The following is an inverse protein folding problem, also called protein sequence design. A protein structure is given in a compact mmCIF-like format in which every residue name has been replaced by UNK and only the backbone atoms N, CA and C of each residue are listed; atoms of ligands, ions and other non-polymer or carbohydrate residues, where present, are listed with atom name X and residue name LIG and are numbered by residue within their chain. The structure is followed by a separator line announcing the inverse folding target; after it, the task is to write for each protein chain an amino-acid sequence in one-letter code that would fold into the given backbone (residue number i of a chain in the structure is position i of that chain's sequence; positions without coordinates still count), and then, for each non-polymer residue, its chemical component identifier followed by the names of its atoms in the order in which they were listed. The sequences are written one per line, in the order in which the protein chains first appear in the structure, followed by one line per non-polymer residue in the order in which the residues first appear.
data_IF_759044032611
#
_entry.id   IF_759044032611
#
_cell.length_a   1.000
_cell.length_b   1.000
_cell.length_c   1.000
_cell.angle_alpha   90.00
_cell.angle_beta   90.00
_cell.angle_gamma   90.00
#
_symmetry.space_group_name_H-M   'P 1'
#
loop_
_entity.id
_entity.type
_entity.pdbx_description
1 polymer ?
#
# COMPACT_ATOMS: atom_id res chain seq x y z
N UNK A 1 5.87 28.11 -6.51
CA UNK A 1 6.47 26.84 -5.63
C UNK A 1 7.70 26.42 -5.63
N UNK A 2 8.35 26.58 -4.33
CA UNK A 2 9.37 26.03 -4.33
C UNK A 2 9.86 24.79 -4.21
N UNK A 3 10.87 24.02 -5.07
CA UNK A 3 10.98 22.48 -5.13
C UNK A 3 11.10 21.90 -4.04
N UNK A 4 11.75 22.45 -2.62
CA UNK A 4 11.31 21.66 -1.46
C UNK A 4 9.69 21.56 -0.93
N UNK A 5 8.79 22.13 -1.37
CA UNK A 5 7.25 21.34 -1.02
C UNK A 5 7.17 19.95 -1.63
N UNK A 6 7.40 20.17 -3.05
CA UNK A 6 7.59 18.81 -3.66
C UNK A 6 8.00 17.62 -3.11
N UNK A 7 9.44 17.72 -2.84
CA UNK A 7 10.19 16.58 -2.18
C UNK A 7 9.36 16.18 -1.17
N UNK A 8 8.93 17.39 -0.24
CA UNK A 8 8.40 16.82 1.20
C UNK A 8 6.75 16.03 0.87
N UNK A 9 6.01 16.47 0.28
CA UNK A 9 4.82 15.87 -0.63
C UNK A 9 4.98 14.21 -0.58
N UNK A 10 6.69 14.10 -1.77
CA UNK A 10 6.70 12.79 -2.14
C UNK A 10 7.18 11.73 -1.12
N UNK A 11 8.00 12.50 -0.50
CA UNK A 11 8.40 11.81 1.20
C UNK A 11 7.26 11.33 1.69
N UNK A 12 6.15 11.79 2.11
CA UNK A 12 5.04 11.74 2.93
C UNK A 12 4.23 10.08 2.13
N UNK A 13 4.07 10.82 0.93
CA UNK A 13 3.01 9.33 -0.13
C UNK A 13 3.92 8.33 0.02
N UNK A 14 5.41 8.00 -0.21
CA UNK A 14 5.87 6.89 -0.33
C UNK A 14 6.15 6.55 0.86
N UNK A 15 6.51 7.30 2.36
CA UNK A 15 6.82 6.71 3.52
C UNK A 15 4.79 6.10 3.57
N UNK A 16 4.03 6.92 3.29
CA UNK A 16 2.91 6.23 4.06
C UNK A 16 2.12 4.43 3.61
N UNK A 17 3.22 4.14 2.75
CA UNK A 17 3.09 2.60 2.43
C UNK A 17 3.89 1.97 2.53
N UNK A 18 5.13 2.18 2.77
CA UNK A 18 6.26 1.50 3.53
C UNK A 18 6.33 1.83 5.25
N UNK A 19 5.75 2.94 5.74
CA UNK A 19 5.97 2.40 6.64
C UNK A 19 5.37 1.66 7.95
N UNK A 20 4.25 0.88 7.27
CA UNK A 20 3.32 0.01 8.28
C UNK A 20 4.35 -1.46 8.30
N UNK A 21 4.92 -1.69 6.88
CA UNK A 21 5.81 -2.90 6.67
C UNK A 21 7.49 -2.63 7.52
N UNK A 22 7.82 -1.64 7.42
CA UNK A 22 9.18 -1.46 7.62
C UNK A 22 8.49 -1.54 9.93
N UNK A 23 7.86 -0.77 10.00
CA UNK A 23 7.30 -0.73 11.81
C UNK A 23 6.73 -2.40 12.02
N UNK A 24 6.08 -3.04 11.22
CA UNK A 24 5.40 -4.31 11.72
C UNK A 24 7.06 -5.31 11.50
N UNK A 25 7.65 -5.26 10.87
CA UNK A 25 8.79 -5.86 10.64
C UNK A 25 9.94 -5.92 11.93
N UNK A 26 9.57 -4.54 12.29
CA UNK A 26 10.47 -4.00 13.38
C UNK A 26 9.90 -4.50 14.74
N UNK A 27 8.57 -4.39 15.13
CA UNK A 27 8.07 -4.76 16.11
C UNK A 27 8.21 -6.10 16.29
N UNK A 28 8.04 -7.33 15.30
CA UNK A 28 8.01 -8.87 14.93
C UNK A 28 9.93 -8.75 15.94
N UNK A 29 11.01 -7.81 15.00
CA UNK A 29 12.39 -7.96 15.28
C UNK A 29 12.17 -7.88 17.08
N UNK A 30 11.69 -6.77 17.56
CA UNK A 30 11.79 -6.39 19.14
C UNK A 30 11.14 -7.22 20.07
N UNK A 31 9.71 -7.88 19.78
CA UNK A 31 9.33 -9.00 20.38
C UNK A 31 10.20 -10.24 20.03
N UNK A 32 11.12 -10.79 19.22
CA UNK A 32 12.04 -11.38 19.39
C UNK A 32 13.32 -10.99 20.64
N UNK A 33 13.51 -9.88 20.22
CA UNK A 33 14.44 -9.68 21.39
C UNK A 33 14.37 -9.46 23.20
N UNK A 34 12.90 -9.57 22.93
CA UNK A 34 11.73 -9.30 24.29
C UNK A 34 11.70 -10.98 24.78
N UNK A 35 12.19 -11.90 23.99
CA UNK A 35 11.83 -13.63 24.49
C UNK A 35 10.28 -13.53 24.30
N UNK A 36 9.48 -13.06 23.51
CA UNK A 36 7.91 -13.32 22.84
C UNK A 36 8.18 -14.76 22.20
N UNK A 37 7.01 -15.76 22.19
CA UNK A 37 7.25 -17.08 22.10
C UNK A 37 6.30 -16.49 20.70
N UNK A 38 6.82 -16.35 19.44
CA UNK A 38 6.53 -16.86 18.14
C UNK A 38 5.36 -17.48 17.81
N UNK A 39 5.56 -18.92 17.61
CA UNK A 39 5.17 -19.26 17.34
C UNK A 39 4.54 -20.59 17.97
N UNK A 40 3.74 -21.45 18.28
CA UNK A 40 2.75 -22.94 19.19
C UNK A 40 1.91 -22.65 19.84
N UNK A 41 1.56 -23.40 20.59
CA UNK A 41 0.15 -23.65 21.34
C UNK A 41 0.71 -23.00 22.71
N UNK A 42 1.42 -22.53 22.98
CA UNK A 42 2.07 -21.92 24.16
C UNK A 42 2.10 -19.93 23.89
N UNK A 43 2.13 -19.59 22.36
CA UNK A 43 1.85 -18.22 21.86
C UNK A 43 0.89 -17.37 23.23
N UNK A 44 1.79 -17.23 24.29
CA UNK A 44 0.73 -15.92 24.68
C UNK A 44 0.74 -14.52 24.14
N UNK A 45 -0.22 -13.82 24.42
CA UNK A 45 -0.41 -12.50 23.72
C UNK A 45 1.07 -11.87 24.04
N UNK A 46 1.92 -11.43 23.39
CA UNK A 46 2.96 -10.50 23.37
C UNK A 46 2.79 -8.95 24.35
N UNK A 47 3.05 -9.14 25.59
CA UNK A 47 2.27 -7.50 25.91
C UNK A 47 3.63 -6.80 26.15
N UNK A 48 4.06 -5.56 25.63
CA UNK A 48 4.84 -4.62 26.00
C UNK A 48 4.15 -3.24 26.59
N UNK A 49 4.33 -2.76 27.82
CA UNK A 49 4.36 -1.81 28.38
C UNK A 49 2.79 -1.37 27.91
N UNK A 50 1.87 -2.77 28.28
CA UNK A 50 0.28 -2.82 28.01
C UNK A 50 -0.06 -2.89 26.52
N UNK A 51 0.77 -2.46 25.75
CA UNK A 51 0.39 -3.04 24.02
C UNK A 51 0.58 -4.24 24.06
N UNK A 52 -0.44 -4.80 23.15
CA UNK A 52 -0.49 -5.96 22.58
C UNK A 52 0.58 -6.19 20.96
N UNK A 53 1.53 -6.56 21.00
CA UNK A 53 2.11 -6.51 19.60
C UNK A 53 1.95 -7.28 18.30
N UNK A 54 1.12 -8.44 18.86
CA UNK A 54 0.21 -9.41 17.97
C UNK A 54 -0.95 -8.74 17.35
N UNK A 55 -1.65 -8.08 17.57
CA UNK A 55 -3.15 -6.89 17.72
C UNK A 55 -2.26 -5.79 16.51
N UNK A 56 -1.09 -5.20 17.03
CA UNK A 56 -0.82 -4.25 16.70
C UNK A 56 0.13 -4.72 15.43
N UNK A 57 0.55 -5.95 15.05
CA UNK A 57 1.34 -5.92 13.47
C UNK A 57 0.38 -6.42 12.98
N UNK A 58 -1.25 -7.24 13.07
CA UNK A 58 -2.36 -7.68 12.58
C UNK A 58 -3.04 -6.85 12.32
N UNK A 59 -3.22 -5.18 13.10
CA UNK A 59 -3.58 -4.05 12.09
C UNK A 59 -2.91 -3.39 11.17
N UNK A 60 -1.34 -3.53 11.26
CA UNK A 60 -0.69 -2.91 10.40
C UNK A 60 -0.56 -2.99 8.99
N UNK A 61 -0.51 -5.16 8.88
CA UNK A 61 -0.92 -5.81 8.09
C UNK A 61 -2.40 -5.37 7.06
N UNK A 62 -3.90 -5.47 7.93
CA UNK A 62 -4.42 -4.83 7.62
C UNK A 62 -4.75 -3.79 7.03
N UNK A 63 -4.25 -2.58 7.50
CA UNK A 63 -4.04 -1.59 7.14
C UNK A 63 -3.21 -1.03 5.77
N UNK A 64 -2.38 -1.81 5.83
CA UNK A 64 -1.62 -2.32 4.41
C UNK A 64 -2.74 -2.58 3.05
N UNK A 65 -3.77 -3.23 3.97
CA UNK A 65 -4.72 -3.74 2.40
C UNK A 65 -5.76 -3.22 2.94
N UNK A 66 -6.60 -2.93 3.73
CA UNK A 66 -7.95 -2.17 3.91
C UNK A 66 -7.85 -0.60 3.59
N UNK A 67 -7.24 -0.55 2.66
CA UNK A 67 -7.12 0.80 1.91
C UNK A 67 -8.69 0.77 1.16
N UNK A 68 -9.34 1.20 1.49
CA UNK A 68 -11.01 1.04 1.09
C UNK A 68 -11.48 1.06 -0.37
N UNK A 69 -10.35 0.73 -0.91
CA UNK A 69 -10.05 0.70 -2.60
C UNK A 69 -10.19 -0.27 -3.57
N UNK A 70 -9.86 -1.68 -3.46
CA UNK A 70 -9.92 -2.87 -3.79
C UNK A 70 -10.08 -3.76 -3.67
N UNK A 71 -10.58 -4.32 -2.75
CA UNK A 71 -11.30 -5.66 -1.73
C UNK A 71 -12.90 -5.94 -2.02
N UNK A 72 -13.65 -4.97 -2.32
CA UNK A 72 -15.40 -4.97 -2.50
C UNK A 72 -15.42 -4.27 -3.71
N UNK A 73 -16.38 -4.79 -4.26
CA UNK A 73 -17.02 -4.16 -5.14
C UNK A 73 -17.59 -3.09 -5.39
N UNK A 74 -17.49 -2.37 -4.18
CA UNK A 74 -18.17 -0.70 -3.93
C UNK A 74 -17.11 0.20 -3.67
N UNK A 75 -15.45 -0.47 -3.39
CA UNK A 75 -14.44 0.14 -3.36
C UNK A 75 -13.83 0.20 -4.73
N UNK A 76 -13.92 0.00 -5.59
CA UNK A 76 -13.36 -0.14 -6.77
C UNK A 76 -13.33 2.18 -7.22
N UNK A 77 -14.86 1.92 -7.38
CA UNK A 77 -14.82 3.08 -7.61
C UNK A 77 -14.17 4.75 -6.49
N UNK A 78 -14.30 4.42 -5.14
CA UNK A 78 -13.74 5.26 -4.11
C UNK A 78 -12.37 5.55 -5.02
N UNK A 79 -11.79 4.66 -5.50
CA UNK A 79 -10.46 4.03 -5.24
C UNK A 79 -10.09 4.97 -6.84
N UNK A 80 -10.41 5.05 -7.89
CA UNK A 80 -10.81 6.10 -8.97
C UNK A 80 -11.28 7.34 -8.66
N UNK A 81 -12.03 7.31 -7.80
CA UNK A 81 -11.98 9.34 -6.97
C UNK A 81 -11.17 9.76 -6.35
N UNK A 82 -10.23 8.51 -5.31
CA UNK A 82 -9.19 8.89 -4.45
C UNK A 82 -7.95 9.57 -5.70
N UNK A 83 -7.61 8.45 -6.48
CA UNK A 83 -6.05 8.31 -7.49
C UNK A 83 -6.96 9.87 -8.53
N UNK A 84 -8.01 10.12 -8.87
CA UNK A 84 -8.36 11.70 -9.30
C UNK A 84 -8.05 12.89 -8.67
N UNK A 85 -9.01 12.42 -7.40
CA UNK A 85 -8.47 13.80 -6.39
C UNK A 85 -7.49 13.69 -6.44
N UNK A 86 -6.34 13.04 -5.96
CA UNK A 86 -5.12 13.06 -5.77
C UNK A 86 -3.93 13.68 -7.02
N UNK A 87 -4.51 13.23 -8.21
CA UNK A 87 -3.20 13.82 -9.88
C UNK A 87 -4.25 15.19 -9.88
N UNK A 88 -5.50 15.81 -9.36
CA UNK A 88 -6.03 16.79 -9.54
C UNK A 88 -5.47 17.85 -8.73
N UNK A 89 -5.14 17.32 -7.40
CA UNK A 89 -4.51 18.09 -6.70
C UNK A 89 -2.54 18.25 -6.60
N UNK A 90 -2.20 17.37 -7.49
CA UNK A 90 -0.79 17.45 -7.83
C UNK A 90 -1.06 18.56 -9.28
N UNK A 91 -1.77 18.39 -10.32
CA UNK A 91 -1.59 20.02 -10.84
C UNK A 91 -1.86 21.26 -10.60
N UNK A 92 -2.96 20.84 -9.10
CA UNK A 92 -2.96 22.42 -8.59
C UNK A 92 -1.81 22.76 -7.93
N UNK A 93 -1.44 21.74 -7.11
CA UNK A 93 -0.04 22.03 -6.04
C UNK A 93 1.18 22.26 -6.87
N UNK A 94 1.54 21.12 -8.24
CA UNK A 94 2.54 21.36 -8.88
C UNK A 94 2.78 22.52 -9.92
N UNK A 95 3.54 22.88 -10.57
CA UNK A 95 3.22 23.66 -11.96
C UNK A 95 4.77 23.14 -12.93
N UNK A 96 4.46 23.34 -14.18
CA UNK A 96 5.55 22.48 -15.31
C UNK A 96 6.05 21.29 -15.19
N UNK A 97 7.19 20.83 -16.04
CA UNK A 97 7.60 19.96 -16.43
C UNK A 97 7.53 18.80 -15.15
N UNK A 98 7.64 18.84 -14.00
CA UNK A 98 7.42 17.89 -13.42
C UNK A 98 6.11 17.25 -13.15
N UNK A 99 4.95 18.53 -13.09
CA UNK A 99 3.76 17.69 -12.58
C UNK A 99 3.63 16.25 -13.44
N UNK A 100 3.95 16.54 -14.81
CA UNK A 100 3.35 15.40 -15.72
C UNK A 100 4.00 13.89 -15.36
N UNK A 101 5.58 13.91 -14.64
CA UNK A 101 6.22 12.73 -14.21
C UNK A 101 5.73 12.78 -12.60
N UNK A 102 4.92 13.47 -11.39
CA UNK A 102 4.40 13.28 -10.85
C UNK A 102 3.26 12.40 -10.83
N UNK A 103 2.13 12.88 -11.60
CA UNK A 103 1.21 12.20 -12.00
C UNK A 103 1.24 10.94 -12.34
N UNK A 104 2.05 10.49 -13.33
CA UNK A 104 2.45 9.28 -13.94
C UNK A 104 3.08 8.48 -12.96
N UNK A 105 3.69 9.02 -12.00
CA UNK A 105 4.36 8.05 -11.01
C UNK A 105 3.57 7.74 -9.49
N UNK A 106 2.29 8.45 -9.37
CA UNK A 106 1.15 8.51 -8.61
C UNK A 106 0.33 7.61 -9.18
N UNK A 107 -0.12 7.61 -10.50
CA UNK A 107 -1.27 6.91 -11.18
C UNK A 107 -0.37 5.49 -10.95
N UNK A 108 0.46 4.99 -11.04
CA UNK A 108 1.02 3.58 -10.60
C UNK A 108 1.62 2.94 -9.53
N UNK A 109 2.05 3.93 -8.61
CA UNK A 109 2.48 4.13 -7.14
C UNK A 109 1.01 3.92 -6.21
N UNK A 110 0.21 4.18 -6.36
CA UNK A 110 -1.04 4.38 -5.22
C UNK A 110 -1.18 2.85 -5.44
N UNK A 111 -1.67 2.49 -6.50
CA UNK A 111 -2.58 1.25 -7.00
C UNK A 111 -1.86 -0.14 -6.73
N UNK A 112 -0.71 0.20 -7.05
CA UNK A 112 0.87 -1.28 -7.19
C UNK A 112 1.14 -1.69 -5.49
N UNK A 113 2.12 -0.35 -4.85
CA UNK A 113 2.57 -0.65 -3.86
C UNK A 113 2.26 -1.33 -2.88
N UNK A 114 0.22 -1.16 -2.39
CA UNK A 114 -0.04 -2.02 -1.47
C UNK A 114 -0.26 -3.70 -1.86
N UNK A 115 -0.14 -3.55 -3.01
CA UNK A 115 -0.46 -5.02 -3.76
C UNK A 115 0.88 -5.80 -3.31
N UNK A 116 1.98 -5.12 -3.73
CA UNK A 116 3.23 -5.86 -3.87
C UNK A 116 4.11 -5.78 -2.49
N UNK A 117 4.22 -4.90 -1.58
CA UNK A 117 4.78 -4.59 -0.18
C UNK A 117 4.19 -5.21 0.76
N UNK A 118 2.90 -5.65 1.01
CA UNK A 118 2.03 -6.10 1.53
C UNK A 118 2.30 -8.02 1.35
N UNK A 119 2.43 -8.10 0.06
CA UNK A 119 2.32 -9.62 -0.16
C UNK A 119 3.90 -9.99 0.56
N UNK A 120 5.16 -9.14 0.24
CA UNK A 120 6.83 -9.30 0.78
C UNK A 120 6.35 -9.20 2.29
N UNK A 121 5.75 -8.15 3.13
CA UNK A 121 5.58 -8.22 4.72
C UNK A 121 4.36 -10.06 5.33
N UNK A 122 3.62 -9.97 4.40
CA UNK A 122 3.43 -11.51 4.75
C UNK A 122 3.73 -12.50 4.78
N UNK A 123 4.68 -12.60 3.26
CA UNK A 123 5.52 -13.80 2.91
C UNK A 123 6.73 -13.73 3.97
N UNK A 124 7.41 -12.73 4.96
CA UNK A 124 7.95 -12.21 5.47
C UNK A 124 7.40 -13.11 6.96
N UNK A 125 6.56 -12.78 7.46
CA UNK A 125 5.72 -12.88 8.47
C UNK A 125 5.06 -14.17 8.75
N UNK A 126 4.61 -14.93 7.56
CA UNK A 126 4.24 -15.99 7.61
C UNK A 126 5.55 -17.24 7.77
N UNK A 127 6.74 -17.23 6.93
CA UNK A 127 7.89 -17.75 7.51
C UNK A 127 8.38 -17.34 8.78
N UNK A 128 8.37 -16.47 9.79
CA UNK A 128 9.05 -16.43 10.89
C UNK A 128 7.77 -16.93 11.84
N UNK A 129 6.58 -17.24 11.03
CA UNK A 129 5.54 -18.00 11.81
C UNK A 129 5.30 -19.64 11.91
N UNK A 130 6.14 -20.37 10.80
CA UNK A 130 6.23 -21.36 10.14
C UNK A 130 4.94 -21.73 10.06
N UNK A 131 3.76 -20.63 9.03
CA UNK A 131 2.75 -20.05 8.83
C UNK A 131 2.34 -20.94 6.82
N UNK A 132 1.38 -21.71 6.34
CA UNK A 132 1.16 -22.08 5.29
C UNK A 132 0.39 -20.75 4.34
N UNK A 133 0.70 -20.12 3.65
CA UNK A 133 -0.06 -19.08 3.13
C UNK A 133 -1.25 -20.21 1.81
N UNK A 134 -2.42 -19.61 2.10
CA UNK A 134 -3.39 -20.51 1.03
C UNK A 134 -4.24 -19.49 0.38
N UNK A 135 -3.99 -19.30 -0.64
CA UNK A 135 -4.52 -18.22 -1.48
C UNK A 135 -6.64 -18.62 -1.91
N UNK A 136 -6.94 -19.60 -1.05
CA UNK A 136 -8.08 -20.59 -1.29
C UNK A 136 -9.11 -20.78 -0.31
N UNK A 137 -7.97 -20.65 0.92
CA UNK A 137 -8.93 -20.70 1.98
C UNK A 137 -7.85 -19.94 3.31
N UNK A 138 -8.47 -19.46 4.12
CA UNK A 138 -8.15 -18.70 5.79
C UNK A 138 -7.64 -19.96 6.42
N UNK A 139 -6.23 -20.08 6.68
CA UNK A 139 -5.82 -21.25 7.75
C UNK A 139 -5.64 -20.60 9.14
N UNK A 140 -5.90 -20.83 10.02
CA UNK A 140 -5.44 -20.46 11.22
C UNK A 140 -3.95 -20.01 11.40
N UNK A 141 -3.58 -18.91 11.89
CA UNK A 141 -2.04 -18.70 12.20
C UNK A 141 -1.40 -18.13 12.98
N UNK A 142 -0.83 -18.44 13.58
CA UNK A 142 -1.18 -18.17 15.31
C UNK A 142 0.71 -17.40 15.28
N UNK A 143 0.41 -16.18 15.22
CA UNK A 143 1.66 -15.36 15.38
C UNK A 143 1.43 -14.27 17.01
N UNK A 144 2.99 -14.57 17.81
CA UNK A 144 2.70 -13.93 18.44
C UNK A 144 1.20 -13.97 20.00
N UNK A 145 0.51 -15.43 19.75
CA UNK A 145 -0.82 -15.78 20.38
C UNK A 145 -1.85 -14.80 19.55
N UNK A 146 -1.74 -14.17 18.02
CA UNK A 146 -3.07 -13.75 17.56
C UNK A 146 -3.08 -14.34 16.28
N UNK A 147 -4.38 -14.66 16.14
CA UNK A 147 -4.73 -15.55 14.76
C UNK A 147 -4.56 -14.47 13.47
N UNK A 148 -3.40 -14.46 12.66
CA UNK A 148 -3.33 -14.08 11.46
C UNK A 148 -3.83 -14.36 9.87
N UNK A 149 -4.49 -15.68 10.49
CA UNK A 149 -4.91 -16.67 9.51
C UNK A 149 -6.11 -15.88 8.33
N UNK A 150 -6.59 -14.96 8.50
CA UNK A 150 -7.44 -13.90 7.50
C UNK A 150 -6.94 -13.03 6.92
N UNK A 151 -6.38 -12.23 7.40
CA UNK A 151 -5.64 -11.04 7.53
C UNK A 151 -4.38 -11.59 6.39
N UNK A 152 -3.54 -12.86 6.25
CA UNK A 152 -2.36 -13.32 5.40
C UNK A 152 -3.73 -13.82 4.10
N UNK A 153 -4.96 -14.56 4.73
CA UNK A 153 -5.82 -14.67 3.28
C UNK A 153 -5.87 -13.52 2.38
N UNK A 154 -6.49 -12.63 2.92
CA UNK A 154 -6.69 -11.44 2.42
C UNK A 154 -5.37 -10.61 1.45
N UNK A 155 -3.95 -10.39 2.36
CA UNK A 155 -3.38 -10.66 2.04
C UNK A 155 -2.58 -10.75 0.64
N UNK A 156 -2.95 -12.24 0.55
CA UNK A 156 -2.26 -13.11 -0.48
C UNK A 156 -2.97 -13.34 -1.73
N UNK A 157 -4.20 -13.09 -1.83
CA UNK A 157 -5.79 -12.75 -2.70
C UNK A 157 -4.99 -11.49 -3.03
N UNK A 158 -4.68 -10.27 -2.72
CA UNK A 158 -4.67 -9.43 -2.99
C UNK A 158 -3.61 -8.91 -4.37
N UNK A 159 -2.60 -9.52 -4.33
CA UNK A 159 -1.66 -9.44 -5.85
C UNK A 159 -2.34 -9.69 -7.19
N UNK A 160 -3.65 -10.57 -6.82
CA UNK A 160 -4.40 -11.14 -8.04
C UNK A 160 -5.18 -9.86 -8.44
N UNK A 161 -5.15 -8.81 -7.76
CA UNK A 161 -5.66 -7.19 -8.33
C UNK A 161 -5.10 -6.60 -9.10
N UNK A 162 -3.28 -7.05 -8.82
CA UNK A 162 -2.46 -6.12 -9.99
C UNK A 162 -2.98 -6.75 -11.47
N UNK A 163 -3.52 -7.71 -11.83
CA UNK A 163 -3.76 -7.89 -13.24
C UNK A 163 -5.12 -7.40 -13.97
N UNK A 164 -6.04 -6.60 -13.27
CA UNK A 164 -6.66 -5.84 -13.28
C UNK A 164 -6.54 -4.29 -13.19
N UNK A 165 -5.51 -3.94 -12.09
CA UNK A 165 -4.66 -2.69 -12.13
C UNK A 165 -3.80 -2.23 -12.86
N UNK A 166 -3.46 -3.50 -13.59
CA UNK A 166 -2.51 -2.64 -14.86
C UNK A 166 -3.14 -2.37 -15.88
N UNK A 167 -4.26 -2.65 -16.69
CA UNK A 167 -4.43 -2.47 -17.27
C UNK A 167 -5.32 -1.10 -17.31
N UNK A 168 -5.79 -1.14 -16.20
CA UNK A 168 -6.73 0.56 -15.33
C UNK A 168 -5.49 1.55 -15.29
N UNK A 169 -4.42 1.32 -15.14
CA UNK A 169 -3.45 2.38 -14.85
C UNK A 169 -2.56 2.13 -16.20
N UNK A 170 -2.37 1.50 -16.86
CA UNK A 170 -2.51 1.93 -18.51
C UNK A 170 -3.03 2.72 -18.76
N UNK A 171 -4.31 2.74 -18.72
CA UNK A 171 -5.10 3.61 -19.21
C UNK A 171 -5.40 5.07 -18.77
N UNK A 172 -5.64 5.00 -18.05
CA UNK A 172 -5.55 6.12 -17.21
C UNK A 172 -4.07 7.33 -17.59
N UNK A 173 -2.94 6.37 -17.58
CA UNK A 173 -1.78 6.83 -17.92
C UNK A 173 -1.58 7.31 -19.52
N UNK A 174 -2.37 6.43 -20.37
CA UNK A 174 -2.70 7.13 -21.98
C UNK A 174 -3.70 8.30 -22.18
N UNK A 175 -4.52 8.29 -21.30
CA UNK A 175 -5.99 8.95 -21.11
C UNK A 175 -5.21 10.39 -21.05
N UNK A 176 -4.09 10.62 -19.77
CA UNK A 176 -3.44 11.36 -18.94
C UNK A 176 -2.57 12.01 -20.13
N UNK A 177 -1.55 11.26 -21.05
CA UNK A 177 -0.83 11.82 -21.94
C UNK A 177 -1.18 12.11 -22.82
N UNK A 178 -2.78 11.74 -23.60
CA UNK A 178 -3.35 12.86 -25.38
C UNK A 178 -3.36 14.21 -23.90
N UNK A 179 -4.57 14.09 -22.98
CA UNK A 179 -4.91 15.33 -22.31
C UNK A 179 -3.49 16.30 -22.16
N UNK A 180 -2.69 15.83 -21.36
CA UNK A 180 -1.27 16.88 -21.27
C UNK A 180 -0.78 17.22 -22.65
N UNK A 181 -0.68 16.27 -23.84
CA UNK A 181 -0.42 16.89 -25.20
C UNK A 181 -1.44 18.04 -26.12
N UNK A 182 -2.33 17.84 -25.48
CA UNK A 182 -3.08 18.58 -26.40
C UNK A 182 -3.47 19.54 -25.91
N UNK A 183 -3.18 19.89 -24.53
CA UNK A 183 -3.07 21.09 -23.43
C UNK A 183 -2.05 21.96 -23.90
N UNK A 184 -0.66 21.20 -24.23
CA UNK A 184 0.43 22.01 -24.95
C UNK A 184 0.57 22.28 -26.09
N UNK A 185 0.09 21.65 -27.16
CA UNK A 185 -0.57 21.92 -28.69
C UNK A 185 -1.20 23.35 -28.35
N UNK A 186 -2.17 23.31 -27.85
CA UNK A 186 -2.86 24.56 -27.67
C UNK A 186 -2.44 25.60 -27.21
N UNK A 187 -1.76 25.76 -26.22
CA UNK A 187 -0.47 26.37 -25.94
C UNK A 187 0.72 27.19 -26.49
N UNK A 188 0.77 26.10 -27.12
CA UNK A 188 2.33 26.72 -28.66
C UNK A 188 1.36 27.26 -29.67
N UNK A 189 0.52 27.40 -29.87
CA UNK A 189 -0.61 27.93 -30.91
C UNK A 189 -1.21 28.97 -30.71
N UNK A 190 -1.50 29.15 -29.30
CA UNK A 190 -1.83 30.88 -28.78
C UNK A 190 -0.31 31.88 -28.62
N UNK A 191 1.05 31.05 -28.65
CA UNK A 191 1.80 31.70 -28.60
C UNK A 191 2.84 32.26 -30.25
N UNK A 192 2.41 31.32 -31.29
CA UNK A 192 2.34 31.51 -32.25
C UNK A 192 2.17 33.38 -33.08
#
# INVERSE_FOLDING_TARGET
MNNKWSKISLFFLISSFILPVITASFLLGLSQTLGCALVGEQSSQCLVLGLNLGIFIQQLIRLTWHFPLMMSPQGIVPAFIAIAIIVILIHLIFRGRQQFFWSLFCIWYIPISPSVLGMILVSFLARQGNCLLNEGNANPCYILGVNMGEAFYGASVVPWLILILLPICLFISLFYMIIYALILAMIREQSS
#
